data_IF_699712389034
#
_entry.id   IF_699712389034
#
_cell.length_a   1.000
_cell.length_b   1.000
_cell.length_c   1.000
_cell.angle_alpha   90.00
_cell.angle_beta   90.00
_cell.angle_gamma   90.00
#
_symmetry.space_group_name_H-M   'P 1'
#
loop_
_entity.id
_entity.type
_entity.pdbx_description
1 polymer ?
#
# COMPACT_ATOMS: atom_id res chain seq x y z
N UNK A 1 -6.96 -9.21 -1.99
CA UNK A 1 -6.61 -8.39 -0.93
C UNK A 1 -4.75 -8.19 -1.19
N UNK A 2 -4.37 -7.37 -0.69
CA UNK A 2 -2.83 -7.06 -0.37
C UNK A 2 -2.61 -6.14 0.94
N UNK A 3 -1.29 -7.06 1.37
CA UNK A 3 -0.62 -5.86 2.10
C UNK A 3 0.92 -5.90 2.35
N UNK A 4 1.74 -4.55 2.09
CA UNK A 4 2.85 -4.54 2.34
C UNK A 4 3.28 -3.45 2.96
N UNK A 5 4.62 -3.07 2.83
CA UNK A 5 5.06 -1.51 3.29
C UNK A 5 5.07 -0.92 2.17
N UNK A 6 4.39 0.44 2.99
CA UNK A 6 4.62 1.37 1.74
C UNK A 6 5.57 2.33 1.75
N UNK A 7 6.49 1.80 0.49
CA UNK A 7 7.75 2.50 0.20
C UNK A 7 7.31 3.87 -0.87
N UNK A 8 6.56 4.24 -1.83
CA UNK A 8 6.38 5.44 -1.91
C UNK A 8 4.31 5.74 -2.00
N UNK A 9 4.72 7.29 -1.93
CA UNK A 9 3.21 7.88 -2.18
C UNK A 9 3.49 9.16 -3.04
N UNK A 10 2.48 8.89 -4.28
CA UNK A 10 2.68 10.24 -4.95
C UNK A 10 0.86 10.86 -5.53
N UNK A 11 1.00 12.25 -5.33
CA UNK A 11 -0.35 12.66 -5.74
C UNK A 11 0.18 13.67 -6.35
N UNK A 12 0.46 13.51 -8.22
CA UNK A 12 1.10 14.80 -8.70
C UNK A 12 -0.19 15.89 -9.33
N UNK A 13 -0.36 17.06 -9.20
CA UNK A 13 -1.15 17.83 -9.61
C UNK A 13 -2.23 17.63 -11.15
N UNK A 14 -1.26 17.25 -11.78
CA UNK A 14 -2.30 16.68 -13.05
C UNK A 14 -3.14 15.35 -12.71
N UNK A 15 -3.08 14.34 -11.85
CA UNK A 15 -3.78 13.34 -11.90
C UNK A 15 -5.32 13.53 -11.64
N UNK A 16 -5.80 14.57 -11.66
CA UNK A 16 -6.67 14.54 -10.85
C UNK A 16 -7.28 14.71 -9.41
N UNK A 17 -6.79 14.68 -8.77
CA UNK A 17 -6.68 13.44 -7.38
C UNK A 17 -6.36 12.40 -7.14
N UNK A 18 -6.29 11.70 -8.23
CA UNK A 18 -5.50 10.41 -8.22
C UNK A 18 -4.50 10.71 -7.48
N UNK A 19 -4.04 9.58 -6.22
CA UNK A 19 -2.98 9.15 -5.55
C UNK A 19 -2.59 7.33 -6.31
N UNK A 20 -0.79 7.66 -6.54
CA UNK A 20 -0.53 6.39 -6.16
C UNK A 20 0.12 5.93 -5.72
N UNK A 21 0.67 4.79 -4.80
CA UNK A 21 0.80 4.27 -3.88
C UNK A 21 1.77 2.63 -4.32
N UNK A 22 2.93 2.54 -3.97
CA UNK A 22 3.77 1.17 -4.53
C UNK A 22 3.65 1.05 -2.65
N UNK A 23 3.34 -0.69 -2.98
CA UNK A 23 3.07 -1.23 -1.62
C UNK A 23 4.64 -2.90 -2.26
N UNK A 24 5.51 -3.30 -1.21
CA UNK A 24 6.83 -3.36 -1.26
C UNK A 24 6.47 -4.87 -0.30
N UNK A 25 6.34 -6.34 -0.19
CA UNK A 25 6.88 -7.10 0.64
C UNK A 25 8.26 -8.17 0.09
N UNK A 26 7.83 -8.91 0.58
CA UNK A 26 9.03 -10.52 0.25
C UNK A 26 9.35 -10.98 -0.93
N UNK A 27 7.85 -10.53 -1.74
CA UNK A 27 7.51 -11.59 -3.37
C UNK A 27 7.87 -9.88 -4.15
N UNK A 28 8.18 -8.96 -4.10
CA UNK A 28 8.00 -8.20 -4.77
C UNK A 28 7.56 -6.83 -4.54
N UNK A 29 6.74 -5.75 -5.50
CA UNK A 29 5.69 -4.56 -5.50
C UNK A 29 4.27 -4.97 -6.05
N UNK A 30 3.79 -4.08 -5.52
CA UNK A 30 2.75 -3.42 -6.08
C UNK A 30 2.37 -2.10 -6.65
N UNK A 31 2.14 -1.52 -7.49
CA UNK A 31 1.46 -0.29 -7.87
C UNK A 31 -0.12 -0.19 -7.67
N UNK A 32 -0.73 0.96 -6.77
CA UNK A 32 -1.79 0.79 -5.72
C UNK A 32 -2.64 2.75 -7.16
N UNK A 33 -3.58 2.12 -7.66
CA UNK A 33 -4.21 3.56 -7.99
C UNK A 33 -5.43 3.43 -7.43
N UNK A 34 -5.32 5.26 -6.19
CA UNK A 34 -6.38 5.40 -5.40
C UNK A 34 -6.86 6.29 -6.23
N UNK A 35 -8.45 6.29 -6.31
CA UNK A 35 -8.83 7.26 -6.90
C UNK A 35 -9.66 8.76 -5.93
N UNK A 36 -10.03 9.78 -5.99
CA UNK A 36 -9.87 10.80 -5.46
C UNK A 36 -11.37 10.68 -4.08
N UNK A 37 -12.12 9.85 -4.95
CA UNK A 37 -13.48 9.32 -3.49
C UNK A 37 -12.80 8.53 -2.53
N UNK A 38 -12.07 7.60 -3.17
CA UNK A 38 -11.30 6.25 -2.14
C UNK A 38 -10.16 7.10 -1.27
N UNK A 39 -9.69 8.29 -1.60
CA UNK A 39 -8.43 8.84 -0.91
C UNK A 39 -9.03 9.54 -0.52
N UNK A 40 -9.96 10.40 -0.36
CA UNK A 40 -10.41 11.32 0.52
C UNK A 40 -11.29 10.67 1.96
N UNK A 41 -12.03 9.40 1.42
CA UNK A 41 -12.60 8.02 2.31
C UNK A 41 -11.09 7.66 3.67
N UNK A 42 -10.10 7.33 2.90
CA UNK A 42 -8.84 7.06 3.34
C UNK A 42 -8.00 7.71 3.69
N UNK A 43 -8.22 8.87 3.69
CA UNK A 43 -6.98 9.74 3.62
C UNK A 43 -5.86 9.47 5.16
N UNK A 44 -6.89 9.38 6.51
CA UNK A 44 -5.95 9.09 7.68
C UNK A 44 -4.49 8.17 7.45
N UNK A 45 -5.49 6.85 6.52
CA UNK A 45 -4.63 5.26 6.97
C UNK A 45 -3.68 5.56 5.82
N UNK A 46 -3.90 6.21 4.57
CA UNK A 46 -3.64 6.45 3.27
C UNK A 46 -2.48 7.19 3.60
N UNK A 47 -2.21 8.30 4.36
CA UNK A 47 -1.21 9.78 4.58
C UNK A 47 -0.21 8.48 5.50
N UNK A 48 -0.85 7.98 6.65
CA UNK A 48 0.24 8.03 7.88
C UNK A 48 0.72 5.75 8.00
N UNK A 49 -0.02 5.31 7.66
CA UNK A 49 0.49 3.93 7.76
C UNK A 49 1.49 3.33 6.90
N UNK A 50 2.62 2.77 7.59
CA UNK A 50 4.19 2.28 7.41
C UNK A 50 3.83 1.05 6.66
N UNK A 51 2.62 0.41 7.36
CA UNK A 51 2.11 -0.70 6.94
C UNK A 51 0.57 -0.47 6.06
N UNK A 52 0.29 -1.06 4.87
CA UNK A 52 -0.54 -0.98 4.71
C UNK A 52 -1.71 -1.92 4.18
N UNK A 53 -2.96 -2.03 4.49
CA UNK A 53 -3.82 -3.76 3.84
C UNK A 53 -4.46 -3.21 2.64
N UNK A 54 -4.62 -3.23 1.47
CA UNK A 54 -6.05 -3.26 0.49
C UNK A 54 -6.54 -3.67 0.01
N UNK A 55 -7.60 -3.25 -0.51
CA UNK A 55 -8.48 -4.79 -1.19
C UNK A 55 -9.03 -3.52 -2.22
N UNK A 56 -9.10 -4.24 -3.82
CA UNK A 56 -9.68 -4.24 -5.18
C UNK A 56 -9.31 -4.57 -5.78
N UNK A 57 -9.38 -4.01 -7.37
CA UNK A 57 -9.17 -5.31 -8.79
C UNK A 57 -7.76 -4.96 -9.27
N UNK A 58 -7.58 -6.34 -10.05
CA UNK A 58 -6.73 -6.06 -11.03
C UNK A 58 -6.52 -5.72 -12.03
N UNK A 59 -6.20 -4.54 -12.61
CA UNK A 59 -5.97 -3.99 -14.25
C UNK A 59 -4.64 -4.02 -15.01
N UNK A 60 -4.76 -5.14 -15.90
CA UNK A 60 -3.35 -5.38 -16.60
C UNK A 60 -3.73 -4.40 -18.07
N UNK A 61 -3.22 -3.13 -17.97
CA UNK A 61 -2.94 -2.66 -19.55
C UNK A 61 -1.34 -2.80 -19.89
N UNK A 62 -1.67 -2.49 -21.07
CA UNK A 62 0.10 -2.60 -21.81
C UNK A 62 1.13 -2.48 -21.51
N UNK A 63 1.28 -3.83 -20.83
CA UNK A 63 1.83 -4.70 -19.70
C UNK A 63 2.03 -4.36 -18.86
N UNK A 64 1.50 -3.38 -17.98
CA UNK A 64 1.49 -2.64 -16.69
C UNK A 64 0.14 -3.02 -16.06
N UNK A 65 0.51 -3.78 -14.77
CA UNK A 65 -0.36 -4.27 -13.97
C UNK A 65 -0.30 -3.62 -12.75
N UNK A 66 -1.70 -2.74 -11.91
CA UNK A 66 -2.07 -2.47 -11.09
C UNK A 66 -3.40 -2.76 -10.30
N UNK A 67 -3.12 -2.32 -8.98
CA UNK A 67 -4.51 -2.57 -8.26
C UNK A 67 -5.66 -1.31 -7.82
N UNK A 68 -6.40 -1.54 -8.78
CA UNK A 68 -7.38 -0.02 -8.12
C UNK A 68 -8.19 -0.20 -7.06
N UNK A 69 -7.40 0.70 -6.01
CA UNK A 69 -8.35 0.34 -4.48
C UNK A 69 -9.93 0.90 -4.39
N UNK A 70 -10.39 -0.19 -3.70
CA UNK A 70 -11.77 0.43 -3.34
C UNK A 70 -11.54 0.63 -2.15
N UNK A 71 -11.08 -0.30 -0.94
CA UNK A 71 -10.65 -0.24 0.64
C UNK A 71 -9.21 -0.28 0.58
N UNK A 72 -9.20 0.52 2.20
CA UNK A 72 -7.75 0.75 2.57
C UNK A 72 -7.75 0.48 3.84
N UNK A 73 -6.93 -0.51 4.54
CA UNK A 73 -7.20 -0.40 6.03
C UNK A 73 -5.35 -0.32 6.54
N UNK A 74 -5.45 -0.07 8.04
CA UNK A 74 -4.14 -0.24 8.84
C UNK A 74 -4.42 -1.24 9.63
N UNK A 75 -3.67 -2.14 9.36
CA UNK A 75 -3.36 -3.75 10.00
C UNK A 75 -2.70 -3.74 11.67
N UNK A 76 -3.84 -4.31 12.11
CA UNK A 76 -3.40 -4.30 13.76
C UNK A 76 -2.16 -5.60 13.35
N UNK A 77 -1.05 -5.18 13.43
CA UNK A 77 0.16 -5.98 13.59
C UNK A 77 0.66 -6.09 15.04
N UNK A 78 0.37 -7.39 15.41
CA UNK A 78 1.10 -7.96 16.51
C UNK A 78 2.25 -8.57 16.66
N UNK A 79 3.25 -8.19 17.91
CA UNK A 79 4.41 -8.48 17.73
C UNK A 79 5.02 -9.51 19.10
N UNK A 80 3.40 -9.93 19.19
CA UNK A 80 3.39 -10.81 20.53
C UNK A 80 3.84 -12.18 19.52
N UNK A 81 4.71 -12.59 20.26
CA UNK A 81 5.24 -13.95 19.62
C UNK A 81 6.30 -13.82 18.75
N UNK A 82 7.07 -12.66 18.17
CA UNK A 82 8.15 -12.76 17.62
C UNK A 82 9.46 -12.03 18.68
N UNK A 83 10.06 -13.65 19.18
CA UNK A 83 11.75 -12.82 19.37
C UNK A 83 11.92 -12.48 18.45
N UNK A 84 12.54 -11.24 18.12
CA UNK A 84 13.88 -10.52 17.67
C UNK A 84 14.61 -10.37 18.58
N UNK A 85 15.38 -11.86 18.50
CA UNK A 85 16.63 -12.13 18.71
C UNK A 85 17.70 -11.42 17.51
N UNK A 86 18.24 -10.61 17.98
CA UNK A 86 19.14 -9.70 17.44
C UNK A 86 21.00 -10.78 17.20
N UNK A 87 20.74 -11.35 15.42
CA UNK A 87 21.66 -12.10 15.27
C UNK A 87 23.24 -11.22 14.95
N UNK A 88 23.86 -11.39 15.88
CA UNK A 88 25.19 -10.62 15.66
C UNK A 88 25.87 -11.83 14.61
N UNK A 89 26.14 -10.65 13.07
CA UNK A 89 26.82 -11.18 12.29
C UNK A 89 28.75 -10.74 12.62
N UNK A 90 28.99 -11.97 13.12
CA UNK A 90 30.85 -11.87 13.19
C UNK A 90 31.27 -11.98 11.65
#
# INVERSE_FOLDING_TARGET
SYLGLVITRQQPQTAGGTMFVTLEDESGYVNLVIWKNVFQRYRPVLLTAAVLGVEGRIQAKDGVVHLVVDHCFKPQLSLKGFRIESRNFR
#
